data_IF_932520091465
#
_entry.id   IF_932520091465
#
_cell.length_a   1.000
_cell.length_b   1.000
_cell.length_c   1.000
_cell.angle_alpha   90.00
_cell.angle_beta   90.00
_cell.angle_gamma   90.00
#
_symmetry.space_group_name_H-M   'P 1'
#
loop_
_entity.id
_entity.type
_entity.pdbx_description
1 polymer ?
#
# COMPACT_ATOMS: atom_id res chain seq x y z
N UNK A 1 -18.53 -12.68 8.14
CA UNK A 1 -17.16 -12.88 8.57
C UNK A 1 -16.09 -12.02 7.86
N UNK A 2 -15.71 -11.16 9.44
CA UNK A 2 -14.14 -10.37 8.80
C UNK A 2 -13.29 -11.55 8.06
N UNK A 3 -12.46 -10.37 7.03
CA UNK A 3 -11.29 -10.87 6.46
C UNK A 3 -10.02 -11.30 7.59
N UNK A 4 -9.31 -12.14 7.63
CA UNK A 4 -8.18 -12.96 8.34
C UNK A 4 -6.70 -13.15 7.80
N UNK A 5 -6.02 -13.24 9.05
CA UNK A 5 -4.46 -13.34 8.45
C UNK A 5 -3.71 -14.24 9.17
N UNK A 6 -2.84 -15.37 8.54
CA UNK A 6 -2.14 -15.61 9.18
C UNK A 6 -0.51 -16.03 8.76
N UNK A 7 0.40 -16.06 9.53
CA UNK A 7 1.89 -16.20 8.78
C UNK A 7 2.26 -17.87 8.53
N UNK A 8 2.57 -17.69 7.28
CA UNK A 8 2.79 -18.92 6.99
C UNK A 8 4.23 -19.33 6.80
N UNK A 9 5.65 -18.10 6.45
CA UNK A 9 6.63 -18.57 6.52
C UNK A 9 7.25 -17.65 7.11
N UNK A 10 8.24 -17.24 7.89
CA UNK A 10 9.27 -16.23 8.34
C UNK A 10 11.02 -16.52 7.94
N UNK A 11 11.12 -15.94 6.97
CA UNK A 11 12.71 -16.05 6.77
C UNK A 11 13.68 -14.31 7.16
N UNK A 12 14.92 -14.26 7.02
CA UNK A 12 15.72 -13.40 7.23
C UNK A 12 15.67 -12.27 6.38
N UNK A 13 14.96 -12.23 5.66
CA UNK A 13 14.69 -11.25 4.03
C UNK A 13 13.35 -10.81 4.26
N UNK A 14 12.75 -11.73 4.74
CA UNK A 14 11.03 -11.29 4.24
C UNK A 14 10.02 -12.53 5.40
N UNK A 15 8.78 -11.64 5.13
CA UNK A 15 7.52 -12.26 6.01
C UNK A 15 6.78 -12.69 4.88
N UNK A 16 5.52 -13.79 4.93
CA UNK A 16 4.83 -14.00 3.86
C UNK A 16 3.60 -15.12 5.29
N UNK A 17 2.27 -14.30 4.35
CA UNK A 17 0.88 -14.45 4.90
C UNK A 17 0.09 -14.74 3.75
N UNK A 18 -0.82 -15.58 4.67
CA UNK A 18 -1.97 -15.41 3.56
C UNK A 18 -3.14 -15.17 4.51
N UNK A 19 -3.81 -13.92 3.70
CA UNK A 19 -5.12 -13.50 4.03
C UNK A 19 -6.35 -14.32 3.47
N UNK A 20 -7.23 -14.67 4.46
CA UNK A 20 -8.88 -15.00 3.88
C UNK A 20 -9.64 -13.51 3.97
N UNK A 21 -10.31 -13.74 2.27
CA UNK A 21 -10.69 -12.81 1.72
C UNK A 21 -12.22 -13.21 1.79
N UNK A 22 -12.85 -13.63 2.44
CA UNK A 22 -14.57 -14.04 2.26
C UNK A 22 -14.59 -15.28 1.49
N UNK A 23 -13.45 -16.50 1.68
CA UNK A 23 -13.19 -17.59 1.18
C UNK A 23 -12.07 -17.43 -0.23
N UNK A 24 -11.67 -16.36 -0.44
CA UNK A 24 -10.98 -15.96 -1.78
C UNK A 24 -9.48 -15.43 -0.77
N UNK A 25 -8.09 -16.60 -1.43
CA UNK A 25 -6.96 -16.26 -0.28
C UNK A 25 -5.89 -15.58 -1.36
N UNK A 26 -5.40 -15.10 -0.87
CA UNK A 26 -4.23 -13.85 -1.45
C UNK A 26 -3.37 -13.94 -0.48
N UNK A 27 -1.64 -13.75 -1.31
CA UNK A 27 -0.32 -14.14 -0.28
C UNK A 27 -0.13 -12.71 -0.41
N UNK A 28 0.62 -12.21 1.05
CA UNK A 28 1.19 -11.16 1.08
C UNK A 28 2.94 -11.30 1.57
N UNK A 29 4.05 -10.62 0.70
CA UNK A 29 4.91 -10.33 1.86
C UNK A 29 5.42 -9.56 1.69
N UNK A 30 6.02 -9.52 3.57
CA UNK A 30 6.25 -8.28 3.82
C UNK A 30 7.66 -8.20 4.00
N UNK A 31 8.59 -6.97 3.61
CA UNK A 31 9.90 -6.93 3.21
C UNK A 31 10.76 -5.92 3.40
N UNK A 32 11.83 -6.05 3.58
CA UNK A 32 12.57 -5.20 3.46
C UNK A 32 14.36 -4.82 2.49
N UNK A 33 13.84 -5.99 2.25
CA UNK A 33 15.02 -6.47 0.94
C UNK A 33 14.73 -6.10 -0.20
N UNK A 34 15.74 -5.45 -0.53
CA UNK A 34 15.58 -5.24 -2.27
C UNK A 34 15.50 -6.38 -3.15
N UNK A 35 16.78 -7.33 -3.07
CA UNK A 35 16.82 -8.70 -3.80
C UNK A 35 15.26 -9.23 -3.41
N UNK A 36 14.18 -9.20 -2.87
CA UNK A 36 12.57 -9.76 -2.07
C UNK A 36 11.96 -9.30 -3.15
N UNK A 37 12.63 -7.42 -3.25
CA UNK A 37 11.26 -6.64 -4.09
C UNK A 37 11.86 -7.21 -5.77
N UNK A 38 12.90 -7.33 -6.13
CA UNK A 38 13.60 -7.40 -6.93
C UNK A 38 12.60 -8.70 -7.76
N UNK A 39 12.80 -9.33 -6.95
CA UNK A 39 12.31 -11.07 -7.29
C UNK A 39 11.14 -11.05 -7.05
N UNK A 40 10.36 -9.82 -7.05
CA UNK A 40 8.56 -10.11 -6.66
C UNK A 40 8.04 -9.45 -7.82
N UNK A 41 8.57 -8.48 -8.50
CA UNK A 41 8.43 -7.32 -9.39
C UNK A 41 8.82 -8.09 -10.89
N UNK A 42 9.95 -8.92 -10.89
CA UNK A 42 10.02 -9.76 -11.82
C UNK A 42 9.28 -11.11 -12.30
N UNK A 43 8.93 -11.18 -11.29
CA UNK A 43 7.52 -12.64 -11.18
C UNK A 43 6.52 -11.66 -11.58
N UNK A 44 6.04 -10.57 -11.37
CA UNK A 44 4.53 -9.80 -11.55
C UNK A 44 4.67 -9.76 -13.05
N UNK A 45 6.02 -9.12 -13.89
CA UNK A 45 6.29 -8.91 -14.89
C UNK A 45 6.13 -10.34 -16.10
N UNK A 46 6.81 -11.23 -15.71
CA UNK A 46 6.83 -12.68 -16.43
C UNK A 46 5.55 -12.82 -16.73
N UNK A 47 4.55 -13.21 -15.01
CA UNK A 47 3.42 -14.07 -15.35
C UNK A 47 2.52 -12.67 -16.63
N UNK A 48 2.91 -11.58 -15.77
CA UNK A 48 1.16 -10.58 -17.20
C UNK A 48 2.07 -10.65 -18.53
N UNK A 49 3.02 -10.52 -18.75
CA UNK A 49 3.63 -11.19 -20.17
C UNK A 49 3.00 -11.66 -20.92
N UNK A 50 2.69 -13.23 -20.23
CA UNK A 50 1.98 -14.57 -20.97
C UNK A 50 0.37 -14.64 -20.53
N UNK A 51 0.19 -13.56 -19.62
CA UNK A 51 -1.04 -14.36 -19.16
C UNK A 51 -2.29 -12.99 -19.53
N UNK A 52 -2.05 -11.91 -19.98
CA UNK A 52 -3.12 -10.43 -19.91
C UNK A 52 -2.81 -10.06 -21.40
N UNK A 53 -3.86 -9.31 -21.67
CA UNK A 53 -4.31 -8.34 -23.50
C UNK A 53 -4.36 -7.44 -22.73
N UNK A 54 -4.05 -7.02 -21.36
CA UNK A 54 -4.23 -5.57 -21.35
C UNK A 54 -3.26 -5.06 -20.24
N UNK A 55 -3.10 -3.57 -20.71
CA UNK A 55 -1.84 -3.08 -19.66
C UNK A 55 -1.86 -3.87 -17.89
N UNK A 56 -0.63 -3.77 -17.30
CA UNK A 56 -0.67 -3.82 -16.04
C UNK A 56 -2.05 -3.10 -14.97
N UNK A 57 -2.50 -3.63 -14.15
CA UNK A 57 -3.43 -3.06 -12.94
C UNK A 57 -2.69 -3.35 -11.94
N UNK A 58 -1.99 -2.44 -10.88
CA UNK A 58 -1.62 -2.60 -9.93
C UNK A 58 -2.32 -1.70 -8.85
N UNK A 59 -2.59 -2.55 -7.59
CA UNK A 59 -3.71 -1.48 -6.10
C UNK A 59 -2.56 -1.07 -5.78
N UNK A 60 -2.46 0.06 -5.08
CA UNK A 60 -1.32 0.41 -4.75
C UNK A 60 -1.16 1.65 -3.24
N UNK A 61 -0.81 1.49 -2.31
CA UNK A 61 -1.08 1.61 -0.82
C UNK A 61 0.45 2.34 -0.07
N UNK A 62 -0.28 3.60 0.43
CA UNK A 62 1.10 4.02 0.84
C UNK A 62 0.33 4.05 2.10
N UNK A 63 1.16 3.73 3.78
CA UNK A 63 1.24 4.32 4.76
C UNK A 63 2.81 5.07 5.45
N UNK A 64 2.41 5.84 6.59
CA UNK A 64 3.16 6.79 7.05
C UNK A 64 2.96 7.02 8.52
N UNK A 65 4.16 7.21 9.62
CA UNK A 65 3.30 7.60 10.83
C UNK A 65 3.02 8.91 11.25
N UNK A 66 2.23 9.34 11.55
CA UNK A 66 2.19 10.67 12.13
C UNK A 66 3.21 11.40 13.10
N UNK A 67 3.08 12.39 12.83
CA UNK A 67 4.31 13.17 13.33
C UNK A 67 3.95 13.28 14.81
N UNK A 68 2.99 12.99 15.62
CA UNK A 68 2.09 13.01 17.21
C UNK A 68 2.46 11.54 17.66
N UNK A 69 3.39 10.53 16.72
CA UNK A 69 3.02 9.25 17.32
C UNK A 69 4.12 9.03 18.46
N UNK A 70 5.38 9.01 17.89
CA UNK A 70 6.74 9.38 18.84
C UNK A 70 6.63 10.58 19.74
N UNK A 71 6.17 10.30 20.93
CA UNK A 71 6.75 11.18 21.87
C UNK A 71 8.21 11.77 22.21
N UNK A 72 8.57 13.34 21.88
CA UNK A 72 9.80 14.23 22.08
C UNK A 72 10.98 13.25 22.08
N UNK A 73 11.12 12.40 23.50
CA UNK A 73 12.14 11.74 24.16
C UNK A 73 12.84 10.58 23.27
N UNK A 74 12.29 10.21 22.58
CA UNK A 74 12.87 8.58 21.57
C UNK A 74 13.73 9.21 20.48
N UNK A 75 13.73 10.36 20.15
CA UNK A 75 14.79 10.63 18.71
C UNK A 75 16.22 10.63 19.53
N UNK A 76 16.94 10.04 19.42
CA UNK A 76 18.57 10.04 19.66
C UNK A 76 19.29 11.19 19.03
N UNK A 77 18.51 11.67 18.56
CA UNK A 77 19.55 13.30 18.08
C UNK A 77 18.87 14.13 19.16
N UNK A 78 18.11 14.41 19.79
CA UNK A 78 17.64 15.73 20.33
C UNK A 78 17.76 16.19 21.95
N UNK A 79 18.60 14.84 22.20
CA UNK A 79 19.81 15.86 23.75
C UNK A 79 20.20 16.87 23.47
N UNK A 80 20.56 17.68 22.26
CA UNK A 80 21.14 18.96 22.22
C UNK A 80 20.23 20.00 21.46
N UNK A 81 18.32 20.03 21.02
CA UNK A 81 17.51 20.37 20.47
C UNK A 81 17.03 21.25 21.11
N UNK A 82 17.06 22.71 20.69
CA UNK A 82 16.27 23.95 21.32
C UNK A 82 14.68 23.63 21.45
N UNK A 83 14.29 23.76 22.98
CA UNK A 83 13.17 24.11 23.16
C UNK A 83 12.36 24.89 21.72
N UNK A 84 13.07 25.51 21.53
CA UNK A 84 12.09 27.05 20.90
C UNK A 84 12.11 26.55 19.60
N UNK A 85 12.42 25.30 18.71
CA UNK A 85 12.42 25.40 17.52
C UNK A 85 10.97 24.08 17.54
N UNK A 86 9.53 25.04 17.46
CA UNK A 86 8.90 24.34 17.65
C UNK A 86 8.62 23.90 15.91
N UNK A 87 9.30 23.21 15.82
CA UNK A 87 9.09 22.84 13.71
C UNK A 87 8.90 21.52 13.43
N UNK A 88 9.19 20.60 14.96
CA UNK A 88 9.08 18.63 14.56
C UNK A 88 7.35 18.60 14.80
N UNK A 89 6.59 19.12 15.42
CA UNK A 89 5.31 18.85 14.93
C UNK A 89 4.80 19.54 14.16
N UNK A 90 5.33 19.96 13.01
CA UNK A 90 5.21 20.66 11.50
C UNK A 90 5.61 19.97 10.47
N UNK A 91 6.55 18.57 10.69
CA UNK A 91 7.51 17.42 9.73
C UNK A 91 6.23 17.00 9.21
N UNK A 92 5.95 17.09 8.29
CA UNK A 92 5.53 16.48 7.14
C UNK A 92 6.14 14.76 7.15
N UNK A 93 5.33 14.08 7.48
CA UNK A 93 5.72 12.47 7.76
C UNK A 93 6.15 11.92 6.25
N UNK A 94 7.29 11.07 6.30
CA UNK A 94 8.13 10.25 5.10
C UNK A 94 7.00 9.50 5.07
N UNK A 95 7.15 8.42 3.99
CA UNK A 95 6.47 7.35 3.68
C UNK A 95 7.42 6.35 4.29
N UNK A 96 6.98 5.69 5.11
CA UNK A 96 7.25 4.53 5.97
C UNK A 96 7.05 3.30 5.25
N UNK A 97 6.05 2.31 4.36
CA UNK A 97 5.73 1.72 3.91
C UNK A 97 5.04 1.98 2.02
N UNK A 98 5.06 0.94 1.77
CA UNK A 98 4.71 1.18 -0.07
C UNK A 98 3.79 -0.17 -0.23
N UNK A 99 2.89 -0.80 -1.03
CA UNK A 99 1.85 -1.69 -0.95
C UNK A 99 1.90 -1.76 -2.46
N UNK A 100 2.06 -2.59 -2.65
CA UNK A 100 2.00 -3.31 -4.40
C UNK A 100 1.13 -4.42 -4.24
N UNK A 101 -0.40 -4.52 -5.02
CA UNK A 101 -0.94 -5.91 -5.46
C UNK A 101 -1.51 -6.16 -6.48
N UNK A 102 -0.95 -7.22 -7.53
CA UNK A 102 -1.41 -7.77 -8.45
C UNK A 102 -1.95 -8.95 -8.97
N UNK A 103 -3.06 -9.36 -9.10
CA UNK A 103 -3.63 -10.40 -8.70
C UNK A 103 -3.68 -10.88 -7.36
N UNK A 104 -3.57 -11.85 -6.65
CA UNK A 104 -3.47 -12.63 -5.72
C UNK A 104 -2.18 -12.52 -4.93
N UNK A 105 -1.47 -11.52 -5.26
CA UNK A 105 0.03 -11.42 -4.56
C UNK A 105 -0.28 -9.58 -4.28
N UNK A 106 0.06 -9.84 -3.12
CA UNK A 106 0.68 -7.89 -2.71
C UNK A 106 1.64 -8.22 -1.80
N UNK A 107 3.08 -7.00 -2.25
CA UNK A 107 4.17 -7.52 -1.82
C UNK A 107 3.69 -5.54 -0.39
N UNK A 108 3.96 -5.39 0.39
CA UNK A 108 4.02 -4.57 1.38
C UNK A 108 6.09 -4.91 1.61
N UNK A 109 6.34 -3.19 1.51
CA UNK A 109 7.62 -2.97 1.17
C UNK A 109 8.06 -1.63 2.54
N UNK A 110 8.81 -2.48 4.05
CA UNK A 110 9.01 -1.25 5.09
C UNK A 110 10.06 -0.69 4.27
N UNK A 111 9.55 0.63 3.71
CA UNK A 111 10.49 1.60 3.37
C UNK A 111 11.64 2.39 4.04
N UNK A 112 10.48 2.44 5.33
CA UNK A 112 11.84 2.91 6.59
C UNK A 112 12.67 2.09 6.94
N UNK A 113 12.92 0.67 6.69
CA UNK A 113 13.94 -0.25 7.10
C UNK A 113 14.35 -0.78 5.96
N UNK A 114 14.00 -0.27 4.80
CA UNK A 114 14.86 -0.56 3.51
C UNK A 114 16.01 0.32 3.14
N UNK A 115 17.37 0.15 3.41
CA UNK A 115 18.61 0.31 2.84
C UNK A 115 18.49 1.50 1.82
N UNK A 116 17.81 0.47 0.62
CA UNK A 116 18.29 0.40 -0.79
C UNK A 116 17.27 0.27 -1.42
N UNK A 117 16.52 1.27 -2.13
CA UNK A 117 15.41 0.53 -2.95
C UNK A 117 16.22 0.20 -4.89
N UNK A 118 15.88 -1.00 -4.93
CA UNK A 118 16.38 -2.02 -6.33
C UNK A 118 15.95 -0.53 -7.63
N UNK A 119 16.40 -0.41 -8.63
CA UNK A 119 16.30 0.34 -9.71
C UNK A 119 14.69 -0.26 -10.44
N UNK A 120 14.44 -2.08 -10.35
CA UNK A 120 13.81 -2.69 -10.84
C UNK A 120 12.13 -1.82 -10.47
N UNK A 121 12.42 -1.36 -9.03
CA UNK A 121 11.06 -0.64 -8.40
C UNK A 121 11.16 0.47 -8.90
N UNK A 122 12.30 1.35 -8.83
CA UNK A 122 12.06 2.66 -10.00
C UNK A 122 11.10 2.95 -10.87
N UNK A 123 11.63 1.87 -12.02
CA UNK A 123 11.34 1.62 -13.45
C UNK A 123 9.62 1.09 -13.42
N UNK A 124 9.31 0.24 -12.39
CA UNK A 124 7.72 -0.40 -12.39
C UNK A 124 6.88 0.58 -11.90
N UNK A 125 7.07 1.52 -10.93
CA UNK A 125 6.66 2.20 -10.63
C UNK A 125 6.47 3.25 -11.59
N UNK A 126 7.18 3.36 -12.27
CA UNK A 126 7.59 4.75 -13.61
C UNK A 126 6.54 4.47 -14.65
N UNK A 127 6.59 3.00 -14.93
CA UNK A 127 6.46 1.94 -16.49
C UNK A 127 5.10 2.84 -17.05
N UNK A 128 5.27 3.45 -18.14
CA UNK A 128 3.82 4.19 -18.88
C UNK A 128 2.52 3.35 -19.24
N UNK A 129 3.17 1.55 -19.52
CA UNK A 129 1.87 0.99 -19.67
C UNK A 129 1.42 0.30 -18.10
N UNK A 130 1.75 0.17 -17.16
CA UNK A 130 0.98 0.04 -15.95
C UNK A 130 0.14 0.81 -14.98
N UNK A 131 -1.14 0.67 -15.31
CA UNK A 131 -2.49 1.46 -14.21
C UNK A 131 -1.97 1.46 -12.83
N UNK A 132 -1.80 2.76 -12.31
CA UNK A 132 -1.51 2.57 -10.83
C UNK A 132 -3.09 2.97 -9.95
N UNK A 133 -3.42 2.35 -9.51
CA UNK A 133 -4.69 2.82 -8.83
C UNK A 133 -4.76 2.68 -7.27
N UNK A 134 -5.65 3.33 -6.48
CA UNK A 134 -5.63 3.43 -5.17
C UNK A 134 -6.77 4.18 -4.34
N UNK A 135 -6.66 4.61 -3.24
CA UNK A 135 -7.84 5.48 -2.62
C UNK A 135 -7.27 6.69 -2.08
N UNK A 136 -7.82 7.38 -1.92
CA UNK A 136 -7.42 9.03 -1.32
C UNK A 136 -5.84 8.79 -1.08
N UNK A 137 -5.60 8.29 -2.49
CA UNK A 137 -3.68 8.31 -2.29
C UNK A 137 -3.15 9.77 -2.82
N UNK A 138 -4.23 11.20 -2.63
CA UNK A 138 -3.56 12.53 -3.18
C UNK A 138 -2.45 12.98 -2.34
N UNK A 139 -1.68 11.97 -1.72
CA UNK A 139 -0.19 12.34 -0.98
C UNK A 139 0.86 11.62 -0.75
N UNK A 140 0.31 10.46 -1.65
CA UNK A 140 1.30 9.23 -1.92
C UNK A 140 2.14 10.22 -2.95
N UNK A 141 1.85 9.99 -3.88
CA UNK A 141 2.63 10.39 -4.78
C UNK A 141 4.02 11.34 -4.34
N UNK A 142 3.57 12.62 -3.65
CA UNK A 142 4.19 13.37 -3.06
C UNK A 142 4.97 13.03 -1.92
N UNK A 143 4.60 11.99 -0.90
CA UNK A 143 5.25 11.57 0.15
C UNK A 143 6.25 10.35 -0.45
N UNK A 144 6.00 9.85 -1.52
CA UNK A 144 7.26 8.89 -2.14
C UNK A 144 8.07 9.37 -2.27
N UNK A 145 8.08 10.93 -3.27
CA UNK A 145 8.77 11.29 -3.83
C UNK A 145 10.02 12.03 -3.16
N UNK A 146 8.99 12.43 -1.84
CA UNK A 146 9.72 13.50 -0.61
C UNK A 146 10.58 12.10 0.40
N UNK A 147 10.24 11.06 0.39
CA UNK A 147 11.06 10.18 1.41
C UNK A 147 12.41 9.93 0.80
N UNK A 148 13.11 9.54 1.56
CA UNK A 148 14.93 9.59 1.38
C UNK A 148 14.88 8.66 0.11
N UNK A 149 14.18 7.71 -0.38
CA UNK A 149 14.46 7.17 -1.23
C UNK A 149 13.79 7.91 -2.54
N UNK A 150 13.25 8.87 -2.72
CA UNK A 150 13.23 9.50 -4.11
C UNK A 150 12.03 8.74 -4.83
N UNK A 151 11.10 8.06 -4.31
CA UNK A 151 9.78 6.97 -4.80
C UNK A 151 9.26 8.22 -5.99
N UNK A 152 9.29 7.89 -7.34
CA UNK A 152 8.43 9.08 -8.38
C UNK A 152 7.78 7.44 -8.83
N UNK A 153 6.09 7.72 -8.93
CA UNK A 153 5.30 7.22 -9.29
C UNK A 153 4.41 7.52 -10.16
N UNK A 154 4.15 7.06 -11.21
CA UNK A 154 3.54 7.19 -12.45
C UNK A 154 1.76 7.80 -11.92
N UNK A 155 0.76 8.31 -13.05
CA UNK A 155 0.06 8.51 -12.57
C UNK A 155 -1.10 7.58 -11.79
N UNK A 156 -1.25 8.37 -10.73
CA UNK A 156 -1.99 7.06 -9.72
C UNK A 156 -3.53 7.73 -9.66
N UNK A 157 -4.49 6.74 -10.07
CA UNK A 157 -5.64 7.16 -10.16
C UNK A 157 -6.01 6.75 -8.53
N UNK A 158 -7.64 7.67 -8.28
CA UNK A 158 -8.24 7.35 -7.19
C UNK A 158 -9.21 6.63 -7.66
N UNK A 159 -9.70 5.23 -7.23
CA UNK A 159 -10.79 4.19 -7.60
C UNK A 159 -11.78 5.15 -7.49
N UNK A 160 -11.99 6.29 -6.22
CA UNK A 160 -13.31 6.88 -5.78
C UNK A 160 -14.08 7.42 -6.96
N UNK A 161 -13.58 8.41 -8.06
CA UNK A 161 -13.77 8.56 -9.25
C UNK A 161 -14.47 7.94 -10.64
N UNK A 162 -13.95 6.36 -10.61
CA UNK A 162 -14.22 5.37 -11.40
C UNK A 162 -15.11 4.22 -10.97
N UNK A 163 -15.55 4.17 -9.42
CA UNK A 163 -16.47 3.28 -9.59
C UNK A 163 -17.91 3.80 -9.01
N UNK A 164 -18.90 2.92 -9.21
CA UNK A 164 -20.44 3.15 -9.31
C UNK A 164 -21.04 2.48 -8.37
N UNK A 165 -21.87 2.32 -7.21
CA UNK A 165 -22.72 2.06 -7.36
C UNK A 165 -24.05 0.90 -8.10
N UNK A 166 -24.48 0.20 -7.42
CA UNK A 166 -25.68 -0.81 -8.23
C UNK A 166 -26.58 0.30 -9.10
N UNK A 167 -26.97 1.44 -8.97
CA UNK A 167 -27.96 2.43 -9.42
C UNK A 167 -26.86 3.35 -10.16
N UNK A 168 -25.87 2.77 -10.45
CA UNK A 168 -24.61 4.10 -11.57
C UNK A 168 -24.62 5.18 -11.27
N UNK A 169 -24.91 5.42 -9.55
CA UNK A 169 -23.97 6.36 -9.35
C UNK A 169 -22.73 6.23 -8.83
N UNK A 170 -22.12 7.26 -9.28
CA UNK A 170 -20.45 7.51 -8.37
C UNK A 170 -20.46 7.58 -7.57
N UNK A 171 -19.28 6.66 -6.81
CA UNK A 171 -18.89 6.53 -5.48
C UNK A 171 -18.50 7.78 -4.59
N UNK A 172 -17.78 8.19 -5.15
CA UNK A 172 -16.74 9.46 -5.20
C UNK A 172 -16.35 10.13 -2.83
N UNK A 173 -17.69 9.87 -2.70
CA UNK A 173 -18.07 10.49 -1.41
C UNK A 173 -17.89 9.10 -0.23
N UNK A 174 -18.01 7.95 -1.25
CA UNK A 174 -18.64 6.62 0.04
C UNK A 174 -17.15 6.75 1.01
N UNK A 175 -17.19 6.34 2.09
CA UNK A 175 -16.34 5.13 2.45
C UNK A 175 -15.88 4.01 1.80
N UNK A 176 -14.60 3.86 2.64
CA UNK A 176 -13.99 2.20 1.63
C UNK A 176 -14.76 1.38 1.96
N UNK A 177 -15.75 1.32 3.27
CA UNK A 177 -16.40 0.16 3.44
C UNK A 177 -18.10 0.07 2.89
N UNK A 178 -18.26 1.21 2.64
CA UNK A 178 -19.40 1.11 1.71
C UNK A 178 -19.14 0.95 0.35
N UNK A 179 -17.63 1.26 -0.84
CA UNK A 179 -17.56 0.93 -1.57
C UNK A 179 -17.24 -0.50 -1.82
N UNK A 180 -16.57 -1.37 -0.66
CA UNK A 180 -16.99 -2.80 -0.37
C UNK A 180 -17.62 -3.46 -0.69
N UNK A 181 -18.55 -2.89 0.06
CA UNK A 181 -20.27 -3.36 0.23
C UNK A 181 -20.91 -3.52 -1.03
N UNK A 182 -21.07 -2.04 -1.82
CA UNK A 182 -21.51 -2.09 -2.92
C UNK A 182 -20.91 -2.26 -4.33
N UNK A 183 -19.52 -2.33 -3.84
CA UNK A 183 -19.29 -2.82 -5.71
C UNK A 183 -18.54 -4.85 -5.16
N UNK A 184 -18.44 -5.12 -4.58
CA UNK A 184 -17.85 -6.45 -4.13
C UNK A 184 -19.38 -7.30 -3.26
N UNK A 185 -20.05 -7.19 -2.43
CA UNK A 185 -20.92 -7.64 -2.34
C UNK A 185 -20.67 -8.02 -0.70
N UNK A 186 -19.70 -7.49 -0.01
CA UNK A 186 -18.68 -7.42 1.33
C UNK A 186 -19.04 -6.43 2.23
N UNK A 187 -19.14 -7.28 3.74
CA UNK A 187 -19.68 -5.74 4.75
C UNK A 187 -18.46 -6.31 5.56
N UNK A 188 -18.26 -5.36 6.15
CA UNK A 188 -17.07 -5.39 7.61
C UNK A 188 -15.92 -5.13 7.58
N UNK A 189 -15.75 -4.70 6.24
CA UNK A 189 -14.51 -4.63 5.67
C UNK A 189 -13.63 -3.10 5.92
N UNK A 190 -12.95 -2.85 6.62
CA UNK A 190 -12.94 -1.31 7.07
C UNK A 190 -11.46 -1.11 7.08
N UNK A 191 -10.82 -0.02 6.95
CA UNK A 191 -9.71 0.06 7.52
C UNK A 191 -10.08 1.25 8.65
N UNK A 192 -9.36 0.52 9.84
CA UNK A 192 -9.23 1.04 11.19
C UNK A 192 -8.59 2.57 11.25
N UNK A 193 -9.18 3.43 12.02
CA UNK A 193 -8.46 4.38 12.02
C UNK A 193 -7.58 4.47 13.23
N UNK A 194 -7.29 3.33 14.14
CA UNK A 194 -7.01 3.52 15.45
C UNK A 194 -5.12 2.58 14.24
N UNK A 195 -5.65 1.78 13.98
CA UNK A 195 -4.29 1.07 12.80
C UNK A 195 -3.71 2.17 11.91
N UNK A 196 -4.37 3.03 11.25
CA UNK A 196 -4.24 3.93 10.27
C UNK A 196 -3.11 4.95 10.99
N UNK A 197 -3.28 5.45 12.08
CA UNK A 197 -2.65 6.49 12.63
C UNK A 197 -1.82 5.41 14.04
N UNK A 198 -1.28 4.24 13.46
CA UNK A 198 -0.33 3.63 14.13
C UNK A 198 1.38 3.45 13.61
N UNK A 199 2.14 3.13 14.07
CA UNK A 199 3.59 3.46 13.86
C UNK A 199 3.90 2.41 13.05
N UNK A 200 3.57 3.28 11.34
CA UNK A 200 3.84 2.44 10.07
C UNK A 200 5.77 2.25 10.05
N UNK A 201 6.48 2.86 11.06
CA UNK A 201 7.82 2.81 11.04
C UNK A 201 8.30 2.02 12.03
N UNK A 202 7.59 1.21 12.51
CA UNK A 202 7.67 0.44 13.25
C UNK A 202 8.59 -1.47 12.48
N UNK A 203 10.05 -1.74 13.04
CA UNK A 203 10.74 -2.80 12.20
C UNK A 203 10.20 -3.96 12.29
N UNK A 204 8.85 -4.49 13.25
CA UNK A 204 8.12 -5.34 12.59
C UNK A 204 6.75 -5.08 12.61
N UNK A 205 5.65 -5.07 11.46
CA UNK A 205 4.23 -4.68 11.60
C UNK A 205 3.62 -6.24 12.45
N UNK A 206 2.97 -5.77 12.71
CA UNK A 206 1.81 -6.05 13.31
C UNK A 206 1.00 -6.89 12.24
N UNK A 207 0.33 -7.77 12.68
CA UNK A 207 -0.94 -8.80 11.92
C UNK A 207 -2.31 -7.80 11.60
N UNK A 208 -2.56 -6.72 12.06
CA UNK A 208 -3.60 -5.59 11.47
C UNK A 208 -3.24 -4.78 10.64
N UNK A 209 -1.76 -4.58 11.17
CA UNK A 209 -1.29 -3.34 10.09
C UNK A 209 -0.61 -4.30 8.85
N UNK A 210 -0.50 -5.13 9.13
CA UNK A 210 -0.17 -6.06 7.65
C UNK A 210 -1.52 -6.44 6.85
N UNK A 211 -2.79 -7.11 7.69
CA UNK A 211 -3.92 -7.42 7.28
C UNK A 211 -4.82 -5.47 6.71
N UNK A 212 -4.83 -4.73 7.13
CA UNK A 212 -5.55 -3.29 6.94
C UNK A 212 -4.11 -2.68 5.19
N UNK A 213 -3.27 -3.04 5.38
CA UNK A 213 -2.30 -2.55 4.24
C UNK A 213 -2.52 -3.48 3.17
N UNK A 214 -1.99 -4.51 3.04
CA UNK A 214 -2.83 -5.51 2.68
C UNK A 214 -3.89 -5.55 1.63
N UNK A 215 -5.36 -5.59 2.70
CA UNK A 215 -6.36 -5.44 2.18
C UNK A 215 -6.63 -4.34 1.42
N UNK A 216 -6.60 -3.10 1.66
CA UNK A 216 -6.58 -1.70 1.16
C UNK A 216 -6.13 -2.19 -0.45
N UNK A 217 -4.26 -2.55 -0.45
CA UNK A 217 -4.20 -2.36 -1.83
C UNK A 217 -4.81 -3.90 -2.85
N UNK A 218 -4.87 -4.74 -2.36
CA UNK A 218 -6.25 -5.85 -2.82
C UNK A 218 -7.08 -5.27 -3.22
N UNK A 219 -8.07 -4.80 -2.75
CA UNK A 219 -8.94 -4.09 -3.01
C UNK A 219 -9.28 -3.20 -4.21
N UNK A 220 -8.05 -2.18 -4.12
CA UNK A 220 -7.80 -1.61 -5.45
C UNK A 220 -7.58 -1.81 -6.62
N UNK A 221 -6.83 -3.34 -6.39
CA UNK A 221 -6.29 -4.12 -7.85
C UNK A 221 -7.56 -4.60 -7.97
N UNK A 222 -8.52 -5.35 -7.68
CA UNK A 222 -9.74 -6.34 -7.71
C UNK A 222 -10.55 -4.83 -8.39
N UNK A 223 -10.75 -3.63 -7.69
CA UNK A 223 -12.02 -2.61 -8.42
C UNK A 223 -11.31 -2.49 -9.39
N UNK A 224 -10.07 -1.89 -9.69
CA UNK A 224 -9.32 -1.28 -10.74
C UNK A 224 -9.52 -2.56 -12.02
N UNK A 225 -9.49 -3.68 -12.02
CA UNK A 225 -9.66 -4.25 -12.77
C UNK A 225 -11.11 -4.61 -13.49
N UNK A 226 -12.13 -4.60 -12.23
CA UNK A 226 -13.75 -5.20 -12.71
C UNK A 226 -14.17 -3.55 -13.17
N UNK A 227 -13.42 -2.33 -12.74
CA UNK A 227 -13.60 -0.87 -14.00
C UNK A 227 -13.24 -1.40 -15.02
N UNK A 228 -12.40 -1.57 -15.57
CA UNK A 228 -11.39 -1.73 -16.93
C UNK A 228 -10.27 -0.90 -16.79
N UNK A 229 -9.90 -0.24 -15.66
CA UNK A 229 -8.79 1.15 -15.79
C UNK A 229 -7.62 0.92 -16.88
N UNK A 230 -7.37 0.25 -17.39
CA UNK A 230 -6.68 0.07 -18.50
C UNK A 230 -7.13 0.34 -19.94
N UNK A 231 -8.22 1.02 -19.83
CA UNK A 231 -9.67 1.25 -20.97
C UNK A 231 -9.49 2.89 -20.91
N UNK A 232 -8.74 3.34 -19.78
CA UNK A 232 -9.06 4.75 -19.98
C UNK A 232 -7.60 5.47 -20.68
#
# INVERSE_FOLDING_TARGET
>A
MAPTIRTVATYNSHQEHTVDFFGSEFTVTVTRSSSVITRWINNVQYYNHYSSSHPLVVGVGVQWTPAGYHPIYLCDNCYYADPSLGSYYNADPEADTLQLCVGTRCLVIQLSHCDDVPDELRSFLTDPRTVYVGFWNGQDAGKLARSRHGLEIGELLDLRNYVQDSGGFGMSRCSFEEMVKECMGYQGVRLDRGISMSDWSAYELDHEQILQASVDAYVCFELGVWVRLWEY
#
